data_IF_356620380460
#
_entry.id   IF_356620380460
#
_cell.length_a   1.000
_cell.length_b   1.000
_cell.length_c   1.000
_cell.angle_alpha   90.00
_cell.angle_beta   90.00
_cell.angle_gamma   90.00
#
_symmetry.space_group_name_H-M   'P 1'
#
loop_
_entity.id
_entity.type
_entity.pdbx_description
1 polymer ?
#
# COMPACT_ATOMS: atom_id res chain seq x y z
N UNK A 1 8.64 -2.17 -3.60
CA UNK A 1 6.99 -2.57 -3.49
C UNK A 1 6.45 -2.06 -2.72
N UNK A 2 7.02 -2.20 -1.26
CA UNK A 2 6.60 -0.97 -0.18
C UNK A 2 6.06 0.48 -0.73
N UNK A 3 6.95 1.04 -1.19
CA UNK A 3 6.77 2.36 -1.14
C UNK A 3 5.86 2.79 -2.22
N UNK A 4 5.99 2.13 -3.83
CA UNK A 4 5.04 2.32 -4.71
C UNK A 4 3.68 2.11 -4.55
N UNK A 5 2.95 0.94 -3.54
CA UNK A 5 1.85 0.85 -2.91
C UNK A 5 1.29 1.42 -2.24
N UNK A 6 2.18 1.34 -0.94
CA UNK A 6 1.68 2.51 0.17
C UNK A 6 1.54 3.91 -0.41
N UNK A 7 2.30 4.22 -0.83
CA UNK A 7 2.38 6.16 -1.65
C UNK A 7 1.00 5.35 -2.65
N UNK A 8 0.59 4.57 -3.21
CA UNK A 8 -0.50 4.57 -4.00
C UNK A 8 -1.49 4.84 -3.23
N UNK A 9 -1.54 3.86 -2.29
CA UNK A 9 -3.08 3.90 -1.13
C UNK A 9 -3.05 5.38 0.02
N UNK A 10 -1.88 5.62 0.70
CA UNK A 10 -2.10 6.27 1.48
C UNK A 10 -1.49 7.98 0.81
N UNK A 11 -1.09 7.83 -0.45
CA UNK A 11 -1.19 9.44 -0.75
C UNK A 11 0.45 10.10 -0.24
N UNK A 12 0.32 11.49 -0.12
CA UNK A 12 1.66 12.21 0.50
C UNK A 12 2.09 12.15 1.75
N UNK A 13 1.26 12.04 2.43
CA UNK A 13 1.34 11.50 3.86
C UNK A 13 1.85 10.72 4.56
N UNK A 14 2.07 9.45 3.08
CA UNK A 14 2.05 7.62 3.25
C UNK A 14 3.31 8.00 5.13
N UNK A 15 3.33 7.68 5.64
CA UNK A 15 4.12 7.15 6.92
C UNK A 15 5.76 6.55 6.44
N UNK A 16 5.75 5.33 5.44
CA UNK A 16 6.54 4.56 5.64
C UNK A 16 7.59 5.35 4.22
N UNK A 17 6.99 6.60 3.81
CA UNK A 17 8.33 7.57 3.70
C UNK A 17 9.55 7.96 4.36
N UNK A 18 9.17 7.77 5.64
CA UNK A 18 9.93 8.05 6.23
C UNK A 18 11.33 6.58 6.92
N UNK A 19 12.86 6.73 6.36
CA UNK A 19 13.10 5.69 6.40
C UNK A 19 13.61 4.80 7.53
N UNK A 20 13.20 5.61 9.09
CA UNK A 20 13.24 4.77 10.42
C UNK A 20 11.51 3.95 10.13
N UNK A 21 10.45 4.52 9.90
CA UNK A 21 9.44 3.64 9.80
C UNK A 21 9.38 2.67 9.08
N UNK A 22 10.23 3.01 7.57
CA UNK A 22 10.46 1.35 6.58
C UNK A 22 10.92 0.65 6.76
N UNK A 23 12.73 1.18 7.45
CA UNK A 23 13.09 -0.10 8.14
C UNK A 23 12.42 -0.70 9.52
N UNK A 24 11.61 0.01 10.38
CA UNK A 24 10.99 -0.48 11.24
C UNK A 24 9.63 -1.91 10.48
N UNK A 25 9.24 -1.49 9.55
CA UNK A 25 8.02 -2.25 8.83
C UNK A 25 8.97 -3.54 8.34
N UNK A 26 9.74 -3.41 7.31
CA UNK A 26 10.81 -4.51 7.20
C UNK A 26 11.37 -5.59 8.47
N UNK A 27 11.91 -5.04 9.24
CA UNK A 27 12.11 -5.88 10.34
C UNK A 27 10.99 -6.69 10.58
N UNK A 28 9.69 -5.81 11.09
CA UNK A 28 8.63 -6.30 11.71
C UNK A 28 7.58 -7.27 11.12
N UNK A 29 7.80 -7.19 9.75
CA UNK A 29 6.81 -8.17 8.69
C UNK A 29 7.64 -9.49 8.56
N UNK A 30 9.08 -9.80 9.03
CA UNK A 30 9.52 -11.25 8.78
C UNK A 30 9.27 -11.32 10.29
N UNK A 31 8.64 -10.72 11.44
CA UNK A 31 8.40 -11.46 12.89
C UNK A 31 7.47 -11.27 13.23
N UNK A 32 6.10 -10.95 12.11
CA UNK A 32 4.64 -10.94 12.79
C UNK A 32 4.24 -12.15 12.82
N UNK A 33 4.38 -13.29 12.40
CA UNK A 33 3.87 -14.37 13.03
C UNK A 33 4.53 -14.94 14.80
N UNK A 34 5.34 -14.69 14.36
CA UNK A 34 6.78 -14.69 15.34
C UNK A 34 5.90 -13.88 16.73
N UNK A 35 5.55 -12.98 16.50
CA UNK A 35 4.73 -11.77 17.77
C UNK A 35 3.30 -12.04 17.92
N UNK A 36 2.66 -12.49 16.62
CA UNK A 36 1.27 -13.16 16.85
C UNK A 36 0.96 -14.42 17.35
N UNK A 37 2.24 -15.56 17.84
CA UNK A 37 2.04 -16.82 18.18
C UNK A 37 2.69 -16.57 19.36
N UNK A 38 3.90 -15.85 20.03
CA UNK A 38 4.18 -16.05 21.27
C UNK A 38 3.45 -15.19 22.54
N UNK A 39 3.71 -16.30 23.07
CA UNK A 39 2.70 -16.13 24.95
C UNK A 39 4.20 -14.21 25.23
N UNK A 40 3.47 -13.38 26.01
CA UNK A 40 4.60 -12.26 26.52
C UNK A 40 5.18 -11.41 25.28
N UNK A 41 5.20 -11.16 24.32
CA UNK A 41 5.47 -10.52 23.17
C UNK A 41 6.47 -10.04 23.20
N UNK A 42 6.14 -8.57 24.70
CA UNK A 42 7.50 -7.55 24.77
C UNK A 42 8.81 -8.67 25.17
N UNK A 43 8.63 -9.43 25.85
CA UNK A 43 10.04 -10.44 26.24
C UNK A 43 10.66 -11.24 25.45
N UNK A 44 9.70 -12.18 24.38
CA UNK A 44 9.52 -13.36 23.55
C UNK A 44 10.38 -12.73 22.37
N UNK A 45 9.80 -11.41 21.98
CA UNK A 45 9.78 -10.35 20.33
C UNK A 45 9.99 -9.46 20.92
N UNK A 46 11.13 -8.53 21.41
CA UNK A 46 11.37 -7.08 21.84
C UNK A 46 11.36 -6.46 20.80
N UNK A 47 11.86 -6.84 19.70
CA UNK A 47 12.39 -6.24 18.72
C UNK A 47 11.30 -6.12 17.76
N UNK A 48 10.77 -7.07 17.53
CA UNK A 48 9.51 -6.95 16.58
C UNK A 48 8.35 -6.12 17.38
N UNK A 49 8.15 -6.19 18.84
CA UNK A 49 7.45 -5.82 19.64
C UNK A 49 7.87 -3.82 19.83
N UNK A 50 8.81 -3.50 19.50
CA UNK A 50 9.49 -2.40 19.48
C UNK A 50 9.06 -1.64 18.24
N UNK A 51 9.11 -2.52 17.05
CA UNK A 51 9.21 -1.48 15.67
C UNK A 51 7.62 -1.51 15.31
N UNK A 52 7.04 -2.57 16.09
CA UNK A 52 5.88 -2.39 15.55
C UNK A 52 4.77 -0.77 16.46
N UNK A 53 5.79 -0.50 17.49
CA UNK A 53 5.55 0.70 18.59
C UNK A 53 5.70 1.93 17.51
N UNK A 54 6.74 1.97 17.40
CA UNK A 54 7.35 2.85 16.08
C UNK A 54 6.34 3.28 15.09
N UNK A 55 5.86 2.14 14.29
CA UNK A 55 5.71 2.22 13.34
C UNK A 55 3.93 2.60 13.75
N UNK A 56 3.31 2.21 14.80
CA UNK A 56 1.72 2.96 15.24
C UNK A 56 1.87 4.27 15.51
N UNK A 57 2.63 4.88 16.31
CA UNK A 57 3.41 6.23 16.40
C UNK A 57 3.31 7.06 15.05
N UNK A 58 4.25 6.31 14.00
CA UNK A 58 3.98 7.35 12.75
C UNK A 58 2.86 7.07 12.55
N UNK A 59 1.61 6.30 12.36
CA UNK A 59 0.25 5.97 11.87
C UNK A 59 -0.76 6.92 12.93
N UNK A 60 -0.55 7.41 14.47
CA UNK A 60 -1.21 7.88 14.89
C UNK A 60 -0.99 9.48 14.18
N UNK A 61 0.24 9.72 13.88
CA UNK A 61 0.32 11.11 13.47
C UNK A 61 -0.14 11.57 12.03
N UNK A 62 0.24 10.52 11.24
CA UNK A 62 -1.12 10.49 9.86
C UNK A 62 -2.23 10.57 10.06
N UNK A 63 -2.65 9.60 11.18
CA UNK A 63 -4.42 9.99 11.71
C UNK A 63 -4.81 11.75 12.10
N UNK A 64 -3.84 11.96 13.37
CA UNK A 64 -3.84 13.32 13.81
C UNK A 64 -4.30 14.26 12.59
N UNK A 65 -2.99 14.63 11.99
CA UNK A 65 -3.07 15.15 10.68
C UNK A 65 -3.94 15.36 9.96
N UNK A 66 -4.98 14.07 9.63
CA UNK A 66 -5.53 14.24 8.49
C UNK A 66 -4.86 14.13 7.74
N UNK A 67 -4.08 13.38 7.19
CA UNK A 67 -3.48 12.96 6.40
C UNK A 67 -4.12 12.03 5.21
N UNK A 68 -4.84 10.97 5.97
CA UNK A 68 -5.83 10.50 5.07
C UNK A 68 -6.92 11.16 3.70
N UNK A 69 -7.12 12.45 4.44
CA UNK A 69 -7.95 13.33 3.74
C UNK A 69 -7.75 13.10 1.71
N UNK A 70 -6.23 12.89 1.66
CA UNK A 70 -5.44 13.35 0.58
C UNK A 70 -5.10 11.89 -0.20
N UNK A 71 -5.35 10.66 0.44
CA UNK A 71 -5.32 9.34 0.27
C UNK A 71 -6.17 8.90 -0.82
N UNK A 72 -6.24 7.63 -1.26
CA UNK A 72 -6.85 6.94 -2.13
C UNK A 72 -8.61 6.65 -1.36
N UNK A 73 -9.57 6.44 -2.24
CA UNK A 73 -10.32 6.73 -2.16
C UNK A 73 -11.03 5.22 -0.95
N UNK A 74 -9.73 4.39 -1.09
CA UNK A 74 -9.94 2.65 -0.10
C UNK A 74 -9.52 3.59 0.90
N UNK A 75 -8.29 4.13 1.00
CA UNK A 75 -7.86 4.41 2.79
C UNK A 75 -9.05 5.23 3.41
N UNK A 76 -9.56 6.29 2.90
CA UNK A 76 -10.36 7.28 3.04
C UNK A 76 -11.86 6.39 3.72
N UNK A 77 -12.23 5.56 2.78
CA UNK A 77 -13.51 4.46 2.95
C UNK A 77 -13.33 3.85 4.34
N UNK A 78 -12.03 3.26 4.32
CA UNK A 78 -11.27 2.09 5.85
C UNK A 78 -11.41 3.14 6.94
N UNK A 79 -10.63 4.47 7.26
CA UNK A 79 -10.36 5.43 8.05
C UNK A 79 -12.26 6.03 8.16
N UNK A 80 -12.87 6.01 7.84
CA UNK A 80 -14.53 6.15 7.74
C UNK A 80 -15.47 5.32 8.70
N UNK A 81 -15.34 3.97 7.88
CA UNK A 81 -15.37 2.71 8.53
C UNK A 81 -15.20 2.65 10.07
N UNK A 82 -13.78 2.32 10.34
CA UNK A 82 -12.88 2.11 12.22
C UNK A 82 -13.54 3.45 12.47
N UNK A 83 -13.70 4.46 11.83
CA UNK A 83 -14.45 5.76 13.01
C UNK A 83 -15.60 5.33 13.21
N UNK A 84 -16.41 4.85 12.52
CA UNK A 84 -17.99 4.52 12.94
C UNK A 84 -18.07 3.57 13.94
N UNK A 85 -16.92 2.92 14.19
CA UNK A 85 -16.75 2.13 16.08
C UNK A 85 -15.99 3.13 16.94
N UNK A 86 -16.19 4.00 16.91
CA UNK A 86 -15.57 5.14 18.09
C UNK A 86 -14.49 4.45 18.30
N UNK A 87 -13.29 3.96 18.11
CA UNK A 87 -11.57 3.84 18.59
C UNK A 87 -11.16 4.70 18.62
N UNK A 88 -10.42 4.83 19.54
CA UNK A 88 -9.38 5.77 19.93
C UNK A 88 -8.35 6.08 18.33
N UNK A 89 -8.04 7.26 18.94
CA UNK A 89 -7.01 7.67 17.50
C UNK A 89 -5.53 6.35 17.61
N UNK A 90 -5.71 5.87 18.79
CA UNK A 90 -4.09 4.81 18.82
C UNK A 90 -4.60 3.50 18.56
N UNK A 91 -5.76 3.18 18.81
CA UNK A 91 -6.37 1.70 18.53
C UNK A 91 -6.61 1.99 16.48
N UNK A 92 -7.54 3.10 15.82
CA UNK A 92 -7.63 2.99 14.54
C UNK A 92 -6.02 3.21 14.19
N UNK A 93 -4.35 3.61 14.68
CA UNK A 93 -3.29 3.66 14.07
C UNK A 93 -3.14 2.67 13.85
N UNK A 94 -3.23 1.66 14.84
CA UNK A 94 -3.05 0.11 14.49
C UNK A 94 -3.80 -0.95 14.02
N UNK A 95 -4.99 -0.53 13.78
CA UNK A 95 -5.36 -0.69 12.56
C UNK A 95 -4.65 -0.94 11.11
N UNK A 96 -4.55 0.15 10.43
CA UNK A 96 -3.57 0.30 9.52
C UNK A 96 -2.39 -0.28 9.54
N UNK A 97 -1.52 -0.64 10.62
CA UNK A 97 -0.78 -2.14 10.24
C UNK A 97 -1.51 -3.14 10.01
N UNK A 98 -2.20 -3.83 10.35
CA UNK A 98 -3.14 -4.71 9.67
C UNK A 98 -3.07 -4.66 8.31
N UNK A 99 -3.99 -3.27 7.84
CA UNK A 99 -4.21 -3.63 6.64
C UNK A 99 -3.01 -3.30 5.52
N UNK A 100 -1.77 -2.45 6.16
CA UNK A 100 -0.56 -2.65 5.18
C UNK A 100 -0.59 -4.33 5.27
N UNK A 101 -0.37 -5.02 6.06
CA UNK A 101 -0.08 -6.40 5.81
C UNK A 101 -0.85 -7.15 5.01
N UNK A 102 -2.35 -7.08 4.88
CA UNK A 102 -3.31 -7.61 4.22
C UNK A 102 -2.80 -6.88 2.40
N UNK A 103 -2.54 -5.28 2.31
CA UNK A 103 -2.13 -5.11 1.28
C UNK A 103 -1.04 -5.34 0.37
N UNK A 104 0.26 -5.36 1.55
CA UNK A 104 1.46 -5.50 1.18
C UNK A 104 1.52 -7.13 0.67
N UNK A 105 1.11 -8.13 1.11
CA UNK A 105 0.94 -9.33 1.66
C UNK A 105 0.53 -10.13 0.43
N UNK A 106 -0.42 -9.02 0.03
CA UNK A 106 -1.33 -10.03 -1.53
C UNK A 106 -0.82 -8.89 -2.87
N UNK A 107 -0.38 -7.78 -2.62
CA UNK A 107 0.51 -7.47 -3.77
C UNK A 107 1.42 -7.77 -4.21
N UNK A 108 2.27 -7.75 -3.54
CA UNK A 108 3.75 -8.28 -3.94
C UNK A 108 4.00 -9.84 -4.29
N UNK A 109 3.05 -10.56 -3.59
CA UNK A 109 3.30 -12.11 -4.41
C UNK A 109 2.68 -12.28 -5.80
N UNK A 110 1.75 -11.59 -5.51
CA UNK A 110 0.11 -11.26 -6.85
C UNK A 110 0.93 -10.83 -8.10
N UNK A 111 1.86 -9.67 -8.11
CA UNK A 111 2.82 -8.80 -9.21
C UNK A 111 3.81 -10.04 -9.62
N UNK A 112 4.61 -10.43 -8.67
CA UNK A 112 5.20 -11.30 -9.04
C UNK A 112 4.96 -12.70 -9.69
N UNK A 113 3.82 -13.64 -9.14
CA UNK A 113 3.24 -14.50 -10.08
C UNK A 113 2.86 -14.16 -11.58
N UNK A 114 1.85 -13.25 -11.64
CA UNK A 114 1.14 -12.15 -12.75
C UNK A 114 2.60 -12.46 -13.40
N UNK A 115 3.84 -12.09 -13.22
CA UNK A 115 4.94 -11.37 -14.07
C UNK A 115 5.49 -12.63 -14.69
N UNK A 116 5.26 -13.88 -13.52
CA UNK A 116 6.50 -15.25 -14.22
C UNK A 116 5.55 -16.11 -14.93
N UNK A 117 4.29 -16.11 -14.89
CA UNK A 117 3.40 -16.53 -15.99
C UNK A 117 3.08 -15.96 -17.01
N UNK A 118 3.17 -14.50 -17.30
CA UNK A 118 3.05 -14.19 -18.33
C UNK A 118 4.30 -13.97 -19.03
N UNK A 119 5.77 -13.89 -18.06
CA UNK A 119 6.93 -14.26 -19.13
C UNK A 119 7.35 -16.02 -19.31
N UNK A 120 6.45 -16.59 -18.95
CA UNK A 120 6.31 -18.22 -18.82
C UNK A 120 5.69 -19.18 -20.06
N UNK A 121 5.01 -18.25 -20.59
CA UNK A 121 3.83 -18.44 -21.95
C UNK A 121 4.49 -17.25 -23.00
N UNK A 122 4.53 -18.08 -24.01
CA UNK A 122 4.87 -16.60 -25.41
C UNK A 122 3.52 -16.48 -25.57
N UNK A 123 1.98 -16.98 -25.80
CA UNK A 123 1.01 -16.59 -26.18
C UNK A 123 0.58 -15.70 -25.49
N UNK A 124 0.40 -16.12 -23.85
CA UNK A 124 -0.11 -15.03 -22.82
C UNK A 124 0.93 -13.42 -22.86
N UNK A 125 2.23 -13.43 -22.81
CA UNK A 125 3.31 -12.26 -23.59
C UNK A 125 2.87 -11.90 -24.73
N UNK A 126 2.24 -12.30 -25.62
CA UNK A 126 2.15 -11.96 -26.66
C UNK A 126 0.60 -11.21 -27.04
N UNK A 127 -0.40 -11.48 -26.39
CA UNK A 127 -1.47 -11.16 -26.33
C UNK A 127 -1.94 -10.18 -25.37
N UNK A 128 -0.71 -10.09 -24.10
CA UNK A 128 -0.34 -8.73 -23.59
C UNK A 128 -0.14 -7.28 -24.22
N UNK A 129 1.01 -7.67 -24.90
CA UNK A 129 1.69 -6.96 -25.63
C UNK A 129 0.61 -6.24 -26.88
N UNK A 130 -0.37 -6.93 -27.64
CA UNK A 130 -0.94 -6.41 -28.30
C UNK A 130 -2.33 -5.80 -27.86
N UNK A 131 -2.77 -5.99 -26.72
CA UNK A 131 -3.77 -5.53 -25.85
C UNK A 131 -3.26 -3.85 -25.75
N UNK A 132 -1.81 -3.65 -25.32
CA UNK A 132 -1.22 -2.75 -24.48
C UNK A 132 -0.70 -1.75 -25.93
N UNK A 133 -0.51 -2.22 -27.06
CA UNK A 133 -0.43 -1.48 -28.03
C UNK A 133 -1.49 -1.01 -28.55
N UNK A 134 -2.50 -1.40 -28.77
CA UNK A 134 -3.71 -1.23 -29.25
C UNK A 134 -4.26 0.02 -28.46
N UNK A 135 -3.83 -0.07 -26.98
CA UNK A 135 -4.19 0.98 -26.17
C UNK A 135 -3.68 2.55 -26.05
N UNK A 136 -2.39 1.87 -25.77
CA UNK A 136 -1.35 3.06 -26.25
C UNK A 136 -1.70 4.20 -27.67
N UNK A 137 -2.11 3.11 -28.82
CA UNK A 137 -2.47 4.00 -30.21
C UNK A 137 -3.76 4.83 -29.76
N UNK A 138 -4.53 4.74 -29.45
CA UNK A 138 -5.72 5.27 -28.59
C UNK A 138 -5.61 6.24 -28.37
N UNK A 139 -5.12 6.41 -27.02
CA UNK A 139 -4.70 7.67 -26.25
C UNK A 139 -3.69 8.86 -26.95
N UNK A 140 -2.67 8.29 -28.04
CA UNK A 140 -2.24 8.99 -29.00
C UNK A 140 -3.52 10.03 -29.32
N UNK A 141 -4.07 9.38 -30.66
CA UNK A 141 -5.32 9.32 -31.85
C UNK A 141 -6.06 10.54 -30.67
N UNK A 142 -6.71 10.52 -29.91
CA UNK A 142 -7.18 11.14 -28.78
C UNK A 142 -6.76 12.39 -28.71
N UNK A 143 -5.44 12.53 -27.78
CA UNK A 143 -4.52 13.40 -27.71
C UNK A 143 -4.17 14.40 -28.79
N UNK A 144 -4.39 13.87 -29.93
CA UNK A 144 -3.93 14.88 -31.32
C UNK A 144 -5.32 15.33 -31.66
N UNK A 145 -6.49 14.89 -31.53
CA UNK A 145 -7.98 15.54 -31.94
C UNK A 145 -8.23 16.48 -30.83
N UNK A 146 -8.09 16.60 -29.63
CA UNK A 146 -8.25 17.87 -28.73
C UNK A 146 -7.01 18.43 -28.28
N UNK A 147 -6.53 18.30 -29.37
CA UNK A 147 -5.46 19.62 -29.88
C UNK A 147 -6.06 20.49 -30.78
N UNK A 148 -6.79 19.79 -31.99
CA UNK A 148 -7.09 20.53 -32.94
C UNK A 148 -8.76 21.26 -32.43
N UNK A 149 -9.12 21.13 -31.57
CA UNK A 149 -10.51 21.43 -31.79
C UNK A 149 -10.80 23.00 -30.33
N UNK A 150 -8.82 22.87 -29.71
CA UNK A 150 -9.05 23.88 -29.03
C UNK A 150 -8.62 25.20 -29.88
N UNK A 151 -8.47 25.18 -31.29
CA UNK A 151 -7.50 26.35 -32.34
C UNK A 151 -8.51 27.22 -33.12
N UNK A 152 -9.26 26.54 -32.95
CA UNK A 152 -10.72 27.37 -33.61
C UNK A 152 -12.18 27.81 -33.05
#
# INVERSE_FOLDING_TARGET
MLLSTTNAVYGPGNPYKETSVEEAWKDFEQSDLTLGLSPFKAFLAPRAFRNRELIAVAWTKYVQEGSHQQASEFAKTMHEYDRSYDLKVEDLARTEIGHSFAMLGSTAPTAWWMMYHMFSDEMVLNDVREELETLARREKTESEKDTDDEET
#
